data_IF_324456345359
#
_entry.id   IF_324456345359
#
_cell.length_a   1.000
_cell.length_b   1.000
_cell.length_c   1.000
_cell.angle_alpha   90.00
_cell.angle_beta   90.00
_cell.angle_gamma   90.00
#
_symmetry.space_group_name_H-M   'P 1'
#
loop_
_entity.id
_entity.type
_entity.pdbx_description
1 polymer ?
#
# COMPACT_ATOMS: atom_id res chain seq x y z
N UNK A 1 -39.25 23.85 -16.86
CA UNK A 1 -39.36 23.23 -16.03
C UNK A 1 -38.31 21.97 -16.80
N UNK A 2 -36.87 22.12 -16.60
CA UNK A 2 -35.97 20.77 -16.37
C UNK A 2 -35.19 20.37 -15.70
N UNK A 3 -35.32 20.01 -14.41
CA UNK A 3 -34.75 19.62 -13.34
C UNK A 3 -34.43 17.82 -13.46
N UNK A 4 -35.19 16.96 -14.63
CA UNK A 4 -35.00 15.64 -14.51
C UNK A 4 -33.47 14.98 -15.04
N UNK A 5 -32.54 15.40 -15.01
CA UNK A 5 -31.73 14.95 -15.63
C UNK A 5 -30.74 14.11 -14.36
N UNK A 6 -30.70 14.60 -13.24
CA UNK A 6 -29.27 13.58 -11.86
C UNK A 6 -30.14 12.73 -11.58
N UNK A 7 -31.35 12.22 -11.57
CA UNK A 7 -31.86 11.51 -11.10
C UNK A 7 -31.61 9.84 -11.46
N UNK A 8 -32.44 9.82 -12.84
CA UNK A 8 -32.63 9.07 -13.85
C UNK A 8 -30.81 8.76 -14.22
N UNK A 9 -30.17 9.76 -14.47
CA UNK A 9 -28.72 9.41 -14.91
C UNK A 9 -28.27 8.61 -13.56
N UNK A 10 -28.19 8.85 -12.23
CA UNK A 10 -27.76 8.17 -11.43
C UNK A 10 -28.23 6.79 -11.30
N UNK A 11 -29.83 6.38 -11.35
CA UNK A 11 -30.24 5.27 -11.23
C UNK A 11 -29.31 4.12 -12.15
N UNK A 12 -29.06 4.74 -13.43
CA UNK A 12 -28.37 3.99 -14.44
C UNK A 12 -26.93 3.63 -14.19
N UNK A 13 -26.30 4.66 -13.89
CA UNK A 13 -24.89 4.49 -13.21
C UNK A 13 -24.98 3.51 -12.09
N UNK A 14 -26.35 3.53 -10.98
CA UNK A 14 -26.03 2.06 -10.21
C UNK A 14 -26.35 1.07 -10.56
N UNK A 15 -27.02 0.54 -11.83
CA UNK A 15 -27.52 -0.25 -12.43
C UNK A 15 -26.44 -0.84 -13.31
N UNK A 16 -25.28 -0.16 -13.49
CA UNK A 16 -24.22 -0.11 -14.33
C UNK A 16 -22.96 -0.98 -13.21
N UNK A 17 -22.88 -0.18 -11.90
CA UNK A 17 -22.17 -0.57 -11.40
C UNK A 17 -22.13 -2.03 -10.68
N UNK A 18 -23.85 -2.14 -10.40
CA UNK A 18 -24.28 -3.19 -9.92
C UNK A 18 -24.39 -4.72 -10.64
N UNK A 19 -24.13 -4.32 -12.25
CA UNK A 19 -23.46 -4.95 -13.03
C UNK A 19 -21.89 -6.04 -13.43
N UNK A 20 -21.43 -4.26 -12.85
CA UNK A 20 -20.09 -4.77 -13.08
C UNK A 20 -19.29 -5.45 -12.11
N UNK A 21 -19.87 -5.13 -10.85
CA UNK A 21 -19.41 -6.05 -9.58
C UNK A 21 -20.12 -6.78 -9.72
N UNK A 22 -21.03 -7.57 -9.97
CA UNK A 22 -21.33 -9.09 -10.56
C UNK A 22 -20.63 -9.54 -11.12
N UNK A 23 -19.94 -9.20 -12.63
CA UNK A 23 -19.12 -9.58 -13.53
C UNK A 23 -17.34 -9.96 -12.91
N UNK A 24 -17.58 -8.95 -11.56
CA UNK A 24 -16.11 -9.11 -10.83
C UNK A 24 -16.43 -10.24 -9.80
N UNK A 25 -17.31 -10.72 -9.36
CA UNK A 25 -17.15 -11.43 -8.59
C UNK A 25 -17.55 -13.31 -9.33
N UNK A 26 -17.62 -13.03 -10.85
CA UNK A 26 -17.79 -14.16 -11.68
C UNK A 26 -16.07 -14.56 -11.70
N UNK A 27 -15.75 -13.38 -11.98
CA UNK A 27 -14.30 -13.77 -12.22
C UNK A 27 -13.18 -14.08 -11.56
N UNK A 28 -13.62 -13.95 -10.20
CA UNK A 28 -13.21 -14.61 -8.56
C UNK A 28 -13.49 -16.34 -9.01
N UNK A 29 -14.78 -16.51 -9.46
CA UNK A 29 -15.25 -17.85 -9.20
C UNK A 29 -14.16 -18.22 -10.78
N UNK A 30 -14.20 -17.95 -11.66
CA UNK A 30 -13.41 -18.21 -12.71
C UNK A 30 -11.62 -18.78 -12.39
N UNK A 31 -11.37 -17.81 -11.89
CA UNK A 31 -10.14 -17.84 -11.78
C UNK A 31 -9.96 -19.20 -10.92
N UNK A 32 -11.09 -19.13 -9.92
CA UNK A 32 -10.65 -20.80 -8.64
C UNK A 32 -11.06 -21.94 -9.66
N UNK A 33 -11.64 -21.31 -10.70
CA UNK A 33 -12.25 -22.79 -11.23
C UNK A 33 -11.17 -23.28 -12.56
N UNK A 34 -10.30 -21.95 -12.94
CA UNK A 34 -9.10 -22.38 -13.55
C UNK A 34 -7.79 -22.84 -13.03
N UNK A 35 -7.99 -22.48 -11.77
CA UNK A 35 -6.69 -22.92 -10.89
C UNK A 35 -6.91 -24.63 -10.45
N UNK A 36 -8.04 -24.63 -10.30
CA UNK A 36 -8.72 -26.53 -10.19
C UNK A 36 -8.56 -27.09 -11.34
N UNK A 37 -8.46 -26.83 -12.66
CA UNK A 37 -8.42 -27.42 -13.89
C UNK A 37 -6.98 -28.12 -13.67
N UNK A 38 -6.67 -29.24 -14.43
CA UNK A 38 -5.71 -29.77 -15.00
C UNK A 38 -4.53 -29.26 -16.26
N UNK A 39 -4.96 -28.11 -16.90
CA UNK A 39 -4.71 -27.32 -17.42
C UNK A 39 -3.69 -26.21 -17.04
N UNK A 40 -2.41 -25.70 -17.08
CA UNK A 40 -1.89 -24.83 -16.39
C UNK A 40 -2.36 -23.52 -17.34
N UNK A 41 -2.38 -22.48 -16.77
CA UNK A 41 -2.70 -21.01 -17.42
C UNK A 41 -1.72 -19.98 -16.97
N UNK A 42 -0.69 -19.36 -17.92
CA UNK A 42 0.29 -19.15 -16.62
C UNK A 42 -0.49 -17.27 -17.32
N UNK A 43 -1.04 -16.60 -16.26
CA UNK A 43 -1.41 -15.48 -16.24
C UNK A 43 -0.19 -14.39 -16.44
N UNK A 44 1.40 -14.70 -15.93
CA UNK A 44 2.16 -13.95 -16.37
C UNK A 44 2.67 -12.94 -17.29
N UNK A 45 2.24 -13.38 -18.24
CA UNK A 45 2.22 -13.04 -19.56
C UNK A 45 1.34 -11.15 -19.53
N UNK A 46 0.26 -11.68 -19.03
CA UNK A 46 -0.84 -10.46 -18.80
C UNK A 46 -0.40 -9.07 -18.34
N UNK A 47 -0.48 -8.00 -19.07
CA UNK A 47 -0.62 -6.34 -19.04
C UNK A 47 -0.58 -6.59 -18.08
N UNK A 48 -2.09 -6.82 -17.27
CA UNK A 48 -2.50 -5.84 -15.88
C UNK A 48 -1.63 -6.73 -14.91
N UNK A 49 -1.41 -7.78 -14.89
CA UNK A 49 -0.80 -8.45 -14.01
C UNK A 49 0.68 -7.77 -13.78
N UNK A 50 1.21 -7.62 -14.51
CA UNK A 50 2.91 -7.09 -15.29
C UNK A 50 2.86 -5.98 -14.51
N UNK A 51 1.54 -4.99 -15.10
CA UNK A 51 1.73 -3.42 -14.42
C UNK A 51 1.55 -3.65 -12.34
N UNK A 52 0.60 -4.72 -11.89
CA UNK A 52 0.24 -4.67 -10.89
C UNK A 52 1.84 -4.98 -9.86
N UNK A 53 2.85 -6.02 -10.65
CA UNK A 53 3.81 -6.15 -10.04
C UNK A 53 4.97 -5.06 -10.10
N UNK A 54 5.00 -4.55 -10.90
CA UNK A 54 5.54 -2.97 -11.26
C UNK A 54 5.16 -2.43 -9.78
N UNK A 55 3.70 -2.26 -9.91
CA UNK A 55 3.33 -1.37 -8.78
C UNK A 55 3.77 -1.79 -7.28
N UNK A 56 3.67 -3.14 -7.29
CA UNK A 56 4.03 -3.80 -5.85
C UNK A 56 5.30 -4.05 -5.27
N UNK A 57 6.23 -3.57 -6.93
CA UNK A 57 7.90 -3.39 -6.63
C UNK A 57 8.11 -1.83 -5.85
N UNK A 58 7.40 -1.30 -6.80
CA UNK A 58 7.62 0.35 -6.24
C UNK A 58 7.22 0.89 -4.59
N UNK A 59 6.03 0.39 -4.37
CA UNK A 59 5.64 0.41 -2.82
C UNK A 59 6.53 -0.57 -2.25
N UNK A 60 6.97 -1.91 -2.14
CA UNK A 60 7.46 -2.56 -1.86
C UNK A 60 8.99 -1.68 -1.53
N UNK A 61 9.03 -1.03 -2.38
CA UNK A 61 11.18 0.05 -2.09
C UNK A 61 10.95 0.73 -1.02
N UNK A 62 9.70 1.68 -1.38
CA UNK A 62 9.27 2.90 -0.69
C UNK A 62 8.89 2.33 1.24
N UNK A 63 8.14 1.36 1.25
CA UNK A 63 8.07 0.38 2.62
C UNK A 63 9.43 0.30 3.40
N UNK A 64 10.66 -0.35 1.90
CA UNK A 64 11.68 -0.74 2.76
C UNK A 64 12.95 0.04 3.24
N UNK A 65 12.35 1.36 2.23
CA UNK A 65 13.46 2.61 2.50
C UNK A 65 12.55 3.30 3.85
N UNK A 66 11.52 3.14 4.12
CA UNK A 66 10.88 3.95 5.44
C UNK A 66 11.33 2.93 6.75
N UNK A 67 11.34 1.87 6.27
CA UNK A 67 11.68 0.62 7.44
C UNK A 67 13.34 0.71 7.72
N UNK A 68 13.86 1.08 6.81
CA UNK A 68 15.39 1.52 6.73
C UNK A 68 15.88 2.21 7.75
N UNK A 69 15.15 3.63 7.42
CA UNK A 69 14.98 4.80 8.30
C UNK A 69 15.24 4.62 9.48
N UNK A 70 13.62 3.84 10.26
CA UNK A 70 13.32 3.79 11.49
C UNK A 70 14.25 3.08 11.93
N UNK A 71 15.00 1.58 11.59
CA UNK A 71 15.76 1.06 12.04
C UNK A 71 17.24 1.21 11.98
N UNK A 72 17.45 2.20 11.19
CA UNK A 72 18.82 2.65 11.72
C UNK A 72 18.43 3.82 13.05
N UNK A 73 17.61 4.77 12.98
CA UNK A 73 17.40 5.55 14.04
C UNK A 73 17.12 5.13 15.46
N UNK A 74 16.71 3.92 15.46
CA UNK A 74 16.08 2.71 16.28
C UNK A 74 17.28 2.54 16.93
N UNK A 75 18.09 2.11 16.27
CA UNK A 75 19.95 0.96 16.99
C UNK A 75 20.35 2.39 17.14
N UNK A 76 20.62 3.58 16.57
CA UNK A 76 21.35 4.36 17.38
C UNK A 76 20.71 5.39 18.17
N UNK A 77 19.71 5.17 18.72
CA UNK A 77 18.95 5.66 20.15
C UNK A 77 19.48 4.75 20.54
N UNK A 78 19.30 3.23 20.50
CA UNK A 78 19.71 2.45 21.51
C UNK A 78 21.21 2.99 22.02
N UNK A 79 22.61 2.71 21.04
CA UNK A 79 23.03 3.10 21.18
C UNK A 79 24.03 4.72 22.05
N UNK A 80 22.71 5.05 22.14
CA UNK A 80 22.73 6.72 22.75
C UNK A 80 23.59 7.77 22.20
N UNK A 81 23.42 7.49 21.19
CA UNK A 81 24.03 8.47 19.84
C UNK A 81 23.45 9.85 19.52
N UNK A 82 23.86 10.90 19.40
CA UNK A 82 23.25 11.96 19.12
C UNK A 82 22.20 12.19 18.37
N UNK A 83 20.97 13.08 18.12
CA UNK A 83 20.40 13.00 16.66
C UNK A 83 20.92 13.36 15.75
N UNK A 84 22.47 14.13 15.55
CA UNK A 84 22.51 14.86 14.79
C UNK A 84 23.63 13.65 14.23
N UNK A 85 24.01 12.94 14.84
CA UNK A 85 25.09 11.81 14.86
C UNK A 85 24.60 10.81 13.59
N UNK A 86 23.20 10.77 14.38
CA UNK A 86 22.30 9.77 13.47
C UNK A 86 21.55 9.71 12.18
N UNK A 87 21.50 10.99 12.03
CA UNK A 87 21.58 12.27 11.06
C UNK A 87 22.48 12.02 9.93
N UNK A 88 23.66 12.44 10.46
CA UNK A 88 24.74 12.34 9.72
C UNK A 88 24.97 11.07 8.86
N UNK A 89 24.90 9.92 9.88
CA UNK A 89 25.06 8.57 9.42
C UNK A 89 23.94 7.74 8.84
N UNK A 90 22.70 8.63 8.72
CA UNK A 90 21.44 8.06 7.81
C UNK A 90 21.35 9.26 6.52
N UNK A 91 22.22 10.25 6.43
CA UNK A 91 22.21 10.81 5.25
C UNK A 91 20.34 11.23 5.38
N UNK A 92 20.57 11.97 6.59
CA UNK A 92 18.54 12.78 6.70
C UNK A 92 18.59 13.67 7.66
N UNK A 93 17.46 14.36 7.71
CA UNK A 93 17.51 15.88 8.32
C UNK A 93 17.13 15.36 9.59
N UNK A 94 17.76 16.19 10.70
CA UNK A 94 17.65 15.52 12.09
C UNK A 94 16.46 16.06 12.77
N UNK A 95 15.27 16.91 12.07
CA UNK A 95 13.90 16.75 12.10
C UNK A 95 13.19 15.55 11.87
N UNK A 96 13.81 14.74 10.74
CA UNK A 96 13.12 13.44 10.63
C UNK A 96 13.22 12.50 11.55
N UNK A 97 14.86 12.56 12.05
CA UNK A 97 15.26 12.13 13.51
C UNK A 97 14.33 11.93 14.60
N UNK A 98 14.42 12.92 14.74
CA UNK A 98 14.01 13.80 15.67
C UNK A 98 11.67 13.18 16.03
N UNK A 99 11.52 13.23 15.05
CA UNK A 99 10.44 13.08 14.70
C UNK A 99 10.16 11.29 15.17
N UNK A 100 10.73 10.50 14.27
CA UNK A 100 11.07 9.10 14.85
C UNK A 100 11.19 8.47 16.38
N UNK A 101 12.13 9.55 16.99
CA UNK A 101 12.57 9.45 17.99
C UNK A 101 11.44 9.37 18.89
N UNK A 102 10.67 10.49 18.21
CA UNK A 102 9.29 11.32 19.58
C UNK A 102 8.28 10.26 19.11
N UNK A 103 8.10 8.97 18.16
CA UNK A 103 7.19 8.23 17.92
C UNK A 103 7.67 6.90 18.57
N UNK A 104 9.15 6.87 18.70
CA UNK A 104 9.38 5.61 19.78
C UNK A 104 9.20 5.84 21.62
N UNK A 105 9.63 7.00 21.69
CA UNK A 105 9.06 7.46 22.87
C UNK A 105 7.91 7.36 23.27
N UNK A 106 6.88 8.10 22.39
CA UNK A 106 5.27 7.64 22.69
C UNK A 106 4.53 6.63 22.47
N UNK A 107 5.55 5.48 22.18
CA UNK A 107 4.92 4.13 22.24
C UNK A 107 5.72 3.22 23.25
N UNK A 108 6.45 3.80 23.93
CA UNK A 108 7.49 3.60 24.85
C UNK A 108 6.56 3.84 26.51
N UNK A 109 6.07 5.00 26.09
CA UNK A 109 4.82 5.99 26.94
C UNK A 109 3.67 5.13 27.41
N UNK A 110 2.95 4.81 25.98
CA UNK A 110 1.49 4.26 26.09
C UNK A 110 1.83 2.85 26.50
N UNK A 111 2.30 1.94 26.42
CA UNK A 111 2.87 0.59 26.85
C UNK A 111 2.91 0.59 28.47
N UNK A 112 2.76 1.13 29.54
CA UNK A 112 3.01 1.40 30.92
C UNK A 112 1.71 2.07 31.58
#
# INVERSE_FOLDING_TARGET
>A
QKVVKGELSLQKYIRQLNVMSGLRKLHELTIKTIEDMPVTYDVRSDFLYKKGKEEGKEEGREEAFNEKERIVVTRGWQKSMSPEEIAELADMPVERVQAIIRELEAKVKGEG
#
